data_IF_359565147251
#
_entry.id   IF_359565147251
#
_cell.length_a   1.000
_cell.length_b   1.000
_cell.length_c   1.000
_cell.angle_alpha   90.00
_cell.angle_beta   90.00
_cell.angle_gamma   90.00
#
_symmetry.space_group_name_H-M   'P 1'
#
loop_
_entity.id
_entity.type
_entity.pdbx_description
1 polymer ?
#
# COMPACT_ATOMS: atom_id res chain seq x y z
N UNK A 1 5.70 37.63 9.43
CA UNK A 1 6.15 35.96 9.58
C UNK A 1 4.83 35.15 8.87
N UNK A 2 5.51 34.52 7.31
CA UNK A 2 4.54 34.17 6.48
C UNK A 2 3.70 33.22 6.92
N UNK A 3 4.63 31.69 7.40
CA UNK A 3 3.91 31.10 7.88
C UNK A 3 2.84 31.15 9.29
N UNK A 4 3.18 31.97 10.17
CA UNK A 4 1.54 32.60 10.86
C UNK A 4 0.68 33.35 10.22
N UNK A 5 0.88 34.04 9.45
CA UNK A 5 -0.11 35.20 8.88
C UNK A 5 -0.58 34.03 7.94
N UNK A 6 -0.51 32.85 6.91
CA UNK A 6 -0.70 32.15 6.47
C UNK A 6 -2.01 30.79 7.78
N UNK A 7 -1.12 30.36 8.87
CA UNK A 7 -2.01 29.71 10.00
C UNK A 7 -3.20 30.65 10.32
N UNK A 8 -3.14 32.16 10.55
CA UNK A 8 -4.21 32.92 10.52
C UNK A 8 -5.13 33.17 10.02
N UNK A 9 -4.71 33.12 8.47
CA UNK A 9 -5.86 32.91 7.16
C UNK A 9 -6.56 31.42 7.33
N UNK A 10 -5.83 30.60 7.48
CA UNK A 10 -6.65 29.26 7.27
C UNK A 10 -7.62 29.31 8.67
N UNK A 11 -7.25 29.76 9.85
CA UNK A 11 -7.81 29.11 11.15
C UNK A 11 -9.24 30.30 11.00
N UNK A 12 -8.80 31.28 10.46
CA UNK A 12 -10.14 32.50 10.98
C UNK A 12 -10.62 32.52 9.39
N UNK A 13 -10.34 31.98 7.70
CA UNK A 13 -11.06 32.20 6.68
C UNK A 13 -10.32 33.36 5.77
N UNK A 14 -9.67 33.94 6.29
CA UNK A 14 -9.91 35.65 6.21
C UNK A 14 -9.14 35.94 5.10
N UNK A 15 -8.77 34.67 4.05
CA UNK A 15 -8.50 34.99 2.93
C UNK A 15 -9.12 34.10 1.84
N UNK A 16 -8.98 33.94 0.35
CA UNK A 16 -9.82 32.91 -0.35
C UNK A 16 -8.79 31.58 -0.24
N UNK A 17 -7.47 31.54 -0.18
CA UNK A 17 -6.91 30.58 0.03
C UNK A 17 -6.85 30.04 1.24
N UNK A 18 -6.66 31.20 2.24
CA UNK A 18 -6.65 29.84 4.09
C UNK A 18 -8.28 29.66 4.00
N UNK A 19 -9.11 29.93 3.18
CA UNK A 19 -10.19 29.46 3.64
C UNK A 19 -10.78 28.20 2.70
N UNK A 20 -10.06 27.76 1.70
CA UNK A 20 -9.64 26.78 0.77
C UNK A 20 -9.00 25.63 1.47
N UNK A 21 -7.88 26.13 2.07
CA UNK A 21 -7.11 25.27 3.09
C UNK A 21 -8.03 24.92 3.84
N UNK A 22 -8.64 25.27 4.46
CA UNK A 22 -9.68 25.16 5.52
C UNK A 22 -10.66 24.08 5.52
N UNK A 23 -10.95 24.10 4.44
CA UNK A 23 -12.33 23.17 4.27
C UNK A 23 -11.33 21.37 4.06
N UNK A 24 -10.14 21.81 4.06
CA UNK A 24 -9.12 20.46 3.81
C UNK A 24 -8.10 20.47 2.70
N UNK A 25 -6.78 19.70 2.52
CA UNK A 25 -6.75 19.60 1.47
C UNK A 25 -6.77 19.09 0.22
N UNK A 26 -7.38 18.06 0.41
CA UNK A 26 -8.46 17.64 -0.71
C UNK A 26 -9.44 18.67 -1.99
N UNK A 27 -9.65 19.63 -0.75
CA UNK A 27 -11.13 20.79 -1.66
C UNK A 27 -9.85 21.43 -1.63
N UNK A 28 -8.78 21.83 -1.37
CA UNK A 28 -7.85 23.14 -1.65
C UNK A 28 -7.35 22.37 -3.36
N UNK A 29 -6.44 21.75 -3.01
CA UNK A 29 -5.99 21.19 -4.31
C UNK A 29 -6.76 21.13 -5.58
N UNK A 30 -8.37 20.41 -5.65
CA UNK A 30 -9.70 20.25 -6.30
C UNK A 30 -9.32 21.87 -6.89
N UNK A 31 -10.18 22.79 -6.10
CA UNK A 31 -10.00 24.41 -6.52
C UNK A 31 -8.86 24.74 -7.32
N UNK A 32 -7.85 24.50 -7.25
CA UNK A 32 -6.42 25.03 -7.69
C UNK A 32 -6.01 24.07 -9.06
N UNK A 33 -6.71 22.64 -8.83
CA UNK A 33 -5.86 21.85 -10.50
C UNK A 33 -6.38 21.70 -11.50
N UNK A 34 -5.73 22.79 -12.81
CA UNK A 34 -5.86 23.11 -13.74
C UNK A 34 -5.97 24.43 -13.98
N UNK A 35 -5.57 24.98 -12.73
CA UNK A 35 -5.01 26.41 -12.70
C UNK A 35 -3.31 26.77 -12.83
N UNK A 36 -3.18 28.17 -13.57
CA UNK A 36 -1.52 28.10 -13.59
C UNK A 36 -0.68 27.89 -12.69
N UNK A 37 -1.74 28.24 -11.43
CA UNK A 37 -1.11 28.20 -9.58
C UNK A 37 -0.20 26.66 -9.72
N UNK A 38 -1.17 25.57 -10.07
CA UNK A 38 -1.01 24.16 -9.86
C UNK A 38 0.86 24.04 -9.97
N UNK A 39 1.30 24.63 -10.87
CA UNK A 39 2.65 24.19 -11.00
C UNK A 39 3.72 24.49 -9.75
N UNK A 40 2.92 25.50 -8.47
CA UNK A 40 3.33 25.84 -7.33
C UNK A 40 3.74 24.79 -6.73
N UNK A 41 2.04 24.11 -7.16
CA UNK A 41 1.84 22.94 -5.67
C UNK A 41 2.10 21.75 -6.67
N UNK A 42 2.60 21.47 -7.65
CA UNK A 42 2.99 20.17 -8.45
C UNK A 42 3.47 19.19 -7.36
N UNK A 43 4.60 19.10 -6.62
CA UNK A 43 4.74 18.39 -6.00
C UNK A 43 3.61 18.03 -4.65
N UNK A 44 3.09 18.79 -4.37
CA UNK A 44 1.75 18.18 -3.15
C UNK A 44 0.82 17.86 -4.22
N UNK A 45 0.46 18.03 -5.43
CA UNK A 45 -0.70 17.69 -6.14
C UNK A 45 -0.51 16.33 -6.54
N UNK A 46 1.14 15.64 -6.56
CA UNK A 46 1.33 14.48 -7.62
C UNK A 46 0.98 13.40 -6.35
N UNK A 47 0.86 14.07 -4.70
CA UNK A 47 0.69 13.19 -4.22
C UNK A 47 -0.50 13.28 -3.76
N UNK A 48 -1.78 13.62 -4.47
CA UNK A 48 -2.99 13.61 -3.51
C UNK A 48 -4.09 13.45 -4.94
N UNK A 49 -3.94 12.48 -5.18
CA UNK A 49 -5.55 12.53 -5.71
C UNK A 49 -6.05 11.55 -5.47
N UNK A 50 -7.47 12.54 -4.89
CA UNK A 50 -9.02 12.30 -5.26
C UNK A 50 -8.78 10.58 -3.74
N UNK A 51 -8.56 10.36 -3.21
CA UNK A 51 -9.20 9.46 -2.40
C UNK A 51 -9.27 10.18 -0.78
N UNK A 52 -10.30 9.54 -0.28
CA UNK A 52 -10.66 9.50 1.05
C UNK A 52 -10.12 8.95 1.63
N UNK A 53 -9.30 7.73 1.21
CA UNK A 53 -8.40 6.83 2.23
C UNK A 53 -6.54 7.53 2.22
N UNK A 54 -6.38 8.52 1.61
CA UNK A 54 -5.14 9.35 1.45
C UNK A 54 -5.71 10.45 1.99
N UNK A 55 -6.14 10.93 2.82
CA UNK A 55 -6.36 11.83 3.90
C UNK A 55 -5.07 13.52 3.69
N UNK A 56 -4.88 13.45 2.59
CA UNK A 56 -4.16 14.36 2.35
C UNK A 56 -2.45 13.90 2.23
N UNK A 57 -2.53 12.72 2.43
CA UNK A 57 -1.26 12.26 2.01
C UNK A 57 -0.80 11.14 1.08
N UNK A 58 -0.63 11.97 -0.06
CA UNK A 58 -0.64 11.33 -1.29
C UNK A 58 0.61 10.31 -1.44
N UNK A 59 0.99 9.35 -2.66
CA UNK A 59 2.24 9.50 -2.70
C UNK A 59 2.80 9.29 -2.25
N UNK A 60 4.10 10.07 -1.08
CA UNK A 60 4.95 10.88 -1.21
C UNK A 60 5.79 10.98 -2.10
N UNK A 61 6.82 11.89 -2.31
CA UNK A 61 7.61 11.74 -3.89
C UNK A 61 8.87 11.37 -3.42
N UNK A 62 8.75 10.48 -2.44
CA UNK A 62 9.71 9.23 -1.71
C UNK A 62 9.69 7.95 -3.11
N UNK A 63 8.17 7.59 -2.59
CA UNK A 63 7.61 6.33 -3.34
C UNK A 63 7.29 6.47 -4.43
N UNK A 64 7.90 6.29 -6.08
CA UNK A 64 8.08 6.11 -7.31
C UNK A 64 8.49 5.44 -7.65
N UNK A 65 7.79 4.64 -9.19
CA UNK A 65 7.64 3.29 -9.26
C UNK A 65 8.81 2.71 -9.45
N UNK A 66 10.73 3.20 -9.16
CA UNK A 66 11.73 3.24 -9.46
C UNK A 66 12.19 2.48 -8.08
N UNK A 67 11.46 2.95 -6.91
CA UNK A 67 12.04 2.14 -5.79
C UNK A 67 11.05 1.02 -4.78
N UNK A 68 9.93 0.93 -5.78
CA UNK A 68 9.27 -0.01 -4.66
C UNK A 68 8.70 -0.86 -6.13
N UNK A 69 9.03 -1.46 -6.68
CA UNK A 69 8.48 -2.44 -8.00
C UNK A 69 7.09 -2.36 -8.31
N UNK A 70 6.59 -3.67 -9.07
CA UNK A 70 4.98 -3.39 -9.15
C UNK A 70 4.47 -3.53 -8.09
N UNK A 71 4.66 -4.72 -7.17
CA UNK A 71 3.60 -4.59 -5.71
C UNK A 71 3.29 -3.42 -5.01
N UNK A 72 4.57 -2.93 -5.07
CA UNK A 72 4.50 -1.14 -4.31
C UNK A 72 3.51 -0.57 -4.68
N UNK A 73 3.77 -0.71 -5.59
CA UNK A 73 2.23 0.52 -6.76
C UNK A 73 0.99 0.38 -6.41
N UNK A 74 0.91 -1.32 -6.75
CA UNK A 74 -0.74 -1.59 -6.24
C UNK A 74 -0.88 -1.35 -4.65
N UNK A 75 -0.17 -1.88 -4.00
CA UNK A 75 -0.36 -2.11 -2.40
C UNK A 75 -0.26 -0.41 -1.92
N UNK A 76 0.32 0.72 -2.41
CA UNK A 76 -0.04 1.92 -2.09
C UNK A 76 -1.25 2.35 -2.18
N UNK A 77 -1.98 2.34 -3.80
CA UNK A 77 -3.45 2.58 -4.20
C UNK A 77 -4.29 1.99 -3.23
N UNK A 78 -3.91 0.65 -2.93
CA UNK A 78 -5.25 -0.44 -2.53
C UNK A 78 -5.36 -0.13 -0.95
N UNK A 79 -3.98 0.50 -0.75
CA UNK A 79 -4.36 0.49 0.91
C UNK A 79 -5.29 1.31 1.55
N UNK A 80 -6.06 0.56 2.60
CA UNK A 80 -6.87 1.57 3.48
C UNK A 80 -6.40 2.34 4.42
N UNK A 81 -5.13 2.44 4.25
CA UNK A 81 -4.76 3.71 5.20
C UNK A 81 -3.63 4.48 4.13
N UNK A 82 -3.24 5.67 4.33
CA UNK A 82 -2.46 6.95 3.78
C UNK A 82 -1.18 6.16 3.22
N UNK A 83 -0.68 6.54 2.33
CA UNK A 83 0.56 6.13 2.10
C UNK A 83 1.98 6.35 3.11
N UNK A 84 1.82 7.22 3.90
CA UNK A 84 2.69 7.00 5.02
C UNK A 84 2.81 5.61 5.78
N UNK A 85 1.92 5.77 5.93
CA UNK A 85 1.83 4.30 7.01
C UNK A 85 2.14 3.10 6.29
N UNK A 86 1.86 3.17 4.50
CA UNK A 86 2.72 2.30 3.89
C UNK A 86 4.13 2.27 3.65
N UNK A 87 4.49 3.03 4.39
CA UNK A 87 6.08 3.89 3.85
C UNK A 87 6.83 3.00 4.98
N UNK A 88 6.58 1.99 5.38
CA UNK A 88 7.32 0.64 5.96
C UNK A 88 7.50 0.01 4.86
N UNK A 89 8.25 -0.08 3.88
CA UNK A 89 8.08 -0.96 2.69
C UNK A 89 7.81 -2.46 3.31
N UNK A 90 7.56 -2.80 2.44
CA UNK A 90 7.20 -3.89 2.38
C UNK A 90 8.29 -5.16 1.79
N UNK A 91 8.72 -6.29 1.97
CA UNK A 91 9.61 -7.23 1.80
C UNK A 91 10.05 -6.83 0.33
N UNK A 92 9.36 -6.24 -0.40
CA UNK A 92 10.00 -5.95 -1.93
C UNK A 92 11.61 -4.79 -1.73
N UNK A 93 11.50 -3.73 -0.91
CA UNK A 93 12.68 -3.25 -0.48
C UNK A 93 13.79 -3.69 -0.54
N UNK A 94 13.91 -4.69 0.50
CA UNK A 94 15.08 -5.81 0.82
C UNK A 94 14.70 -6.75 -0.33
N UNK A 95 14.16 -6.98 -1.04
CA UNK A 95 14.54 -7.59 -2.55
C UNK A 95 15.39 -7.10 -3.42
N UNK A 96 14.83 -5.38 -3.57
CA UNK A 96 16.39 -4.46 -4.12
C UNK A 96 17.30 -4.44 -3.75
N UNK A 97 17.38 -3.98 -2.33
CA UNK A 97 18.26 -3.51 -1.85
C UNK A 97 19.33 -3.92 -1.31
N UNK A 98 18.80 -5.08 -0.94
CA UNK A 98 19.62 -6.29 -0.55
C UNK A 98 19.47 -5.70 1.21
N UNK A 99 19.96 -6.33 2.30
CA UNK A 99 20.51 -5.91 3.52
C UNK A 99 21.03 -4.71 4.16
N UNK A 100 21.05 -4.32 4.87
CA UNK A 100 21.76 -2.75 5.46
C UNK A 100 23.10 -3.29 5.55
N UNK A 101 23.33 -4.39 5.86
CA UNK A 101 24.75 -4.66 5.89
C UNK A 101 25.57 -5.74 5.02
N UNK A 102 26.00 -5.49 4.22
CA UNK A 102 27.33 -6.02 3.45
C UNK A 102 27.47 -7.89 3.50
N UNK A 103 26.86 -8.29 4.72
CA UNK A 103 26.98 -9.52 4.75
C UNK A 103 26.52 -10.62 3.42
N UNK A 104 25.21 -10.39 3.25
CA UNK A 104 25.16 -11.12 1.44
C UNK A 104 24.58 -9.70 0.37
N UNK A 105 25.53 -9.52 -0.67
CA UNK A 105 25.41 -8.97 -1.10
C UNK A 105 24.12 -9.06 -2.28
N UNK A 106 23.44 -8.13 -2.64
CA UNK A 106 22.02 -8.39 -3.65
C UNK A 106 22.80 -9.02 -4.76
N UNK A 107 22.32 -10.46 -5.48
CA UNK A 107 23.09 -10.84 -6.62
C UNK A 107 24.13 -12.48 -6.07
N UNK A 108 24.04 -12.21 -5.00
CA UNK A 108 24.47 -13.70 -4.79
C UNK A 108 24.35 -14.48 -4.74
N UNK A 109 25.07 -15.97 -4.74
CA UNK A 109 24.00 -16.96 -4.58
C UNK A 109 23.46 -17.14 -3.43
N UNK A 110 24.33 -17.04 -2.48
CA UNK A 110 23.60 -16.96 -1.10
C UNK A 110 22.08 -16.18 -0.90
N UNK A 111 22.48 -14.48 -1.46
CA UNK A 111 21.13 -13.77 -1.19
C UNK A 111 20.08 -14.67 -2.16
N UNK A 112 20.24 -15.16 -3.44
CA UNK A 112 19.60 -15.33 -4.52
C UNK A 112 18.85 -16.94 -3.48
N UNK A 113 19.75 -17.90 -2.67
CA UNK A 113 19.19 -18.73 -2.02
C UNK A 113 18.30 -18.35 -1.08
N UNK A 114 18.43 -17.43 0.02
CA UNK A 114 17.87 -16.66 0.85
C UNK A 114 16.29 -16.30 0.17
N UNK A 115 16.39 -15.56 -0.73
CA UNK A 115 15.30 -14.59 -1.30
C UNK A 115 13.93 -16.09 -1.81
N UNK A 116 14.93 -16.71 -2.66
CA UNK A 116 13.96 -18.13 -2.98
C UNK A 116 13.01 -18.54 -2.04
N UNK A 117 13.93 -19.18 -0.57
CA UNK A 117 13.71 -20.25 0.36
C UNK A 117 12.65 -19.44 0.45
N UNK A 118 12.63 -17.64 0.96
CA UNK A 118 11.13 -16.94 1.84
C UNK A 118 10.23 -17.09 0.34
N UNK A 119 10.87 -16.79 -0.59
CA UNK A 119 9.35 -16.84 -1.16
C UNK A 119 8.64 -18.23 -1.35
N UNK A 120 9.55 -19.35 -1.29
CA UNK A 120 9.11 -20.92 -1.65
C UNK A 120 8.18 -21.00 -0.11
N UNK A 121 8.59 -20.38 1.11
CA UNK A 121 8.36 -20.62 2.43
C UNK A 121 6.58 -19.81 2.17
N UNK A 122 6.76 -18.80 1.68
CA UNK A 122 5.48 -17.76 2.00
C UNK A 122 4.20 -18.05 1.27
N UNK A 123 4.45 -18.59 -0.57
CA UNK A 123 3.74 -18.64 -1.56
C UNK A 123 4.19 -19.61 -2.25
N UNK A 124 4.58 -20.95 -1.65
CA UNK A 124 4.93 -22.27 -2.02
C UNK A 124 6.39 -22.43 -3.93
N UNK A 125 6.22 -20.76 -3.86
CA UNK A 125 6.80 -20.88 -5.26
C UNK A 125 8.05 -19.84 -4.90
N UNK A 126 9.61 -20.40 -5.56
CA UNK A 126 10.31 -19.29 -5.86
C UNK A 126 9.97 -17.93 -7.07
N UNK A 127 9.45 -18.65 -7.60
CA UNK A 127 8.50 -17.54 -8.88
C UNK A 127 8.33 -16.63 -8.21
N UNK A 128 7.72 -16.09 -7.23
CA UNK A 128 6.94 -14.67 -6.93
C UNK A 128 7.40 -13.47 -6.80
N UNK A 129 9.22 -13.78 -5.79
CA UNK A 129 10.14 -13.06 -5.69
C UNK A 129 10.77 -12.69 -6.82
N UNK A 130 10.79 -13.64 -7.83
CA UNK A 130 11.63 -13.81 -9.18
C UNK A 130 11.04 -12.60 -9.50
N UNK A 131 9.62 -12.77 -10.23
CA UNK A 131 9.07 -12.05 -10.82
C UNK A 131 8.82 -10.44 -10.41
N UNK A 132 8.91 -10.32 -9.18
CA UNK A 132 8.74 -9.46 -8.46
C UNK A 132 10.16 -8.37 -9.14
N UNK A 133 11.54 -9.03 -8.37
CA UNK A 133 12.08 -8.60 -8.69
C UNK A 133 12.64 -8.22 -10.41
N UNK A 134 11.98 -8.70 -11.43
CA UNK A 134 12.26 -8.62 -12.41
C UNK A 134 11.21 -7.59 -13.09
N UNK A 135 10.76 -7.22 -12.30
CA UNK A 135 9.45 -5.85 -12.80
C UNK A 135 8.58 -6.43 -13.84
N UNK A 136 7.87 -7.84 -13.68
CA UNK A 136 7.06 -8.16 -14.75
C UNK A 136 5.53 -7.81 -13.81
N UNK A 137 5.47 -6.51 -14.86
CA UNK A 137 3.56 -6.45 -14.72
C UNK A 137 2.95 -7.18 -15.07
N UNK A 138 3.12 -8.13 -16.00
CA UNK A 138 2.42 -8.77 -16.28
C UNK A 138 1.98 -10.59 -15.76
N UNK A 139 2.84 -10.47 -14.30
CA UNK A 139 3.40 -11.70 -13.43
C UNK A 139 1.87 -11.83 -12.47
N UNK A 140 1.11 -13.27 -12.79
CA UNK A 140 -0.02 -13.46 -11.55
C UNK A 140 0.74 -13.36 -10.35
N UNK A 141 1.90 -13.68 -10.07
CA UNK A 141 2.34 -12.98 -8.85
C UNK A 141 2.15 -12.01 -7.69
N UNK A 142 1.92 -10.88 -8.15
CA UNK A 142 1.77 -8.96 -7.49
C UNK A 142 0.88 -9.72 -6.75
N UNK A 143 -0.44 -9.86 -7.11
CA UNK A 143 -1.94 -9.64 -6.77
C UNK A 143 -1.70 -11.00 -5.50
N UNK A 144 -1.42 -11.88 -5.52
CA UNK A 144 -1.37 -13.21 -4.29
C UNK A 144 0.10 -12.01 -3.11
N UNK A 145 0.98 -11.19 -3.67
CA UNK A 145 1.72 -10.79 -2.84
C UNK A 145 1.16 -9.11 -2.17
N UNK A 146 0.54 -9.06 -2.97
CA UNK A 146 -0.20 -7.40 -1.98
C UNK A 146 -1.27 -8.22 -1.35
N UNK A 147 -1.99 -9.37 -1.68
CA UNK A 147 -3.00 -9.25 -0.61
C UNK A 147 -2.24 -9.88 0.79
N UNK A 148 -1.29 -10.68 0.47
CA UNK A 148 -0.43 -10.70 1.92
C UNK A 148 0.54 -10.12 2.53
N UNK A 149 1.00 -9.13 1.65
CA UNK A 149 1.50 -7.86 2.43
C UNK A 149 -0.32 -6.57 3.14
N UNK A 150 -0.72 -6.65 2.48
CA UNK A 150 -1.84 -6.07 3.34
C UNK A 150 -2.60 -6.86 4.68
N UNK A 151 -2.31 -8.10 4.70
CA UNK A 151 -2.77 -8.57 5.72
C UNK A 151 -1.86 -8.87 6.52
N UNK A 152 -0.48 -9.13 6.40
CA UNK A 152 0.83 -9.11 7.18
C UNK A 152 0.75 -7.66 8.06
N UNK A 153 0.74 -6.75 7.58
CA UNK A 153 0.67 -5.42 7.59
C UNK A 153 -0.29 -5.11 8.31
N UNK A 154 -1.66 -5.61 8.28
CA UNK A 154 -2.98 -5.14 9.41
C UNK A 154 -2.77 -6.10 10.62
N UNK A 155 -2.15 -7.39 10.64
CA UNK A 155 -1.65 -8.05 11.88
C UNK A 155 -0.46 -7.36 12.21
N UNK A 156 0.59 -6.36 11.42
CA UNK A 156 1.79 -5.58 12.30
C UNK A 156 0.92 -4.57 13.00
N UNK A 157 0.38 -3.65 12.45
CA UNK A 157 -0.46 -2.21 13.10
C UNK A 157 -1.24 -2.65 13.99
N UNK A 158 -2.34 -3.81 13.99
CA UNK A 158 -3.17 -4.46 15.36
C UNK A 158 -2.36 -5.09 16.53
N UNK A 159 -0.87 -5.55 16.60
CA UNK A 159 -0.45 -5.88 17.68
C UNK A 159 0.61 -4.26 17.52
N UNK A 160 0.58 -3.53 17.23
CA UNK A 160 1.72 -2.29 17.58
C UNK A 160 2.79 -2.44 17.22
N UNK A 161 3.39 -3.11 16.22
CA UNK A 161 4.76 -3.25 15.62
C UNK A 161 4.98 -2.73 14.46
N UNK A 162 6.24 -2.10 14.44
CA UNK A 162 6.87 -1.09 13.75
C UNK A 162 7.37 -2.36 12.46
N UNK A 163 6.49 -2.21 11.61
CA UNK A 163 6.40 -3.26 9.82
C UNK A 163 7.67 -2.59 9.78
N UNK A 164 8.49 -2.04 9.51
CA UNK A 164 10.04 -1.96 8.69
C UNK A 164 10.59 -2.74 9.84
N UNK A 165 10.70 -3.08 10.77
CA UNK A 165 11.79 -3.79 11.59
C UNK A 165 11.11 -4.87 11.32
N UNK A 166 9.65 -5.69 11.22
CA UNK A 166 8.93 -6.83 11.34
C UNK A 166 9.43 -7.44 9.88
N UNK A 167 9.31 -6.43 8.71
CA UNK A 167 9.74 -6.79 7.30
C UNK A 167 10.87 -7.72 7.02
N UNK A 168 12.18 -6.38 7.76
CA UNK A 168 13.37 -6.69 7.55
C UNK A 168 13.71 -7.81 8.17
N UNK A 169 13.36 -8.21 9.51
CA UNK A 169 13.16 -9.40 9.88
C UNK A 169 12.89 -10.89 9.81
N UNK A 170 11.87 -10.78 8.81
CA UNK A 170 11.31 -11.38 8.19
C UNK A 170 11.89 -12.21 6.89
N UNK A 171 12.40 -11.16 6.37
CA UNK A 171 13.45 -11.67 5.67
C UNK A 171 14.38 -12.07 5.72
N UNK A 172 15.27 -11.27 6.54
CA UNK A 172 16.83 -11.57 7.08
C UNK A 172 17.35 -11.11 8.26
N UNK A 173 18.26 -12.30 8.71
CA UNK A 173 18.73 -11.56 9.80
C UNK A 173 20.36 -12.02 10.19
N UNK A 174 20.54 -10.51 10.84
CA UNK A 174 22.06 -10.45 11.40
C UNK A 174 22.57 -11.88 12.17
N UNK A 175 21.37 -12.65 13.22
CA UNK A 175 21.83 -12.92 14.36
C UNK A 175 21.39 -14.79 14.13
N UNK A 176 20.78 -14.86 12.73
CA UNK A 176 20.83 -16.74 12.40
C UNK A 176 21.84 -17.14 11.82
N UNK A 177 22.06 -18.29 11.98
CA UNK A 177 22.95 -19.32 11.20
C UNK A 177 22.51 -19.34 9.53
N UNK A 178 23.10 -19.06 8.55
CA UNK A 178 22.53 -19.10 7.08
C UNK A 178 21.34 -17.19 7.24
N UNK A 179 21.47 -16.33 8.20
CA UNK A 179 21.28 -15.24 7.84
C UNK A 179 19.37 -15.31 7.27
N UNK A 180 18.70 -16.50 7.66
CA UNK A 180 17.33 -16.47 7.66
C UNK A 180 16.66 -15.59 8.32
N UNK A 181 15.81 -14.88 7.97
CA UNK A 181 14.76 -14.03 8.68
C UNK A 181 13.71 -14.98 8.97
N UNK A 182 12.44 -14.29 9.94
CA UNK A 182 11.50 -15.33 10.14
C UNK A 182 9.82 -14.25 10.46
N UNK A 183 9.75 -14.49 9.67
CA UNK A 183 7.94 -13.98 9.48
C UNK A 183 7.15 -13.97 10.39
N UNK A 184 7.20 -15.15 11.58
CA UNK A 184 6.50 -15.71 12.27
C UNK A 184 6.61 -15.06 13.40
N UNK A 185 7.92 -14.03 13.81
CA UNK A 185 7.98 -12.85 15.34
C UNK A 185 6.52 -12.26 15.61
N UNK A 186 5.66 -11.93 14.76
CA UNK A 186 5.02 -10.85 15.46
C UNK A 186 4.11 -12.37 16.09
N UNK A 187 3.53 -13.17 15.61
CA UNK A 187 2.54 -14.04 16.00
C UNK A 187 3.57 -15.03 17.46
N UNK A 188 5.11 -14.88 17.42
CA UNK A 188 5.81 -15.47 18.81
C UNK A 188 5.89 -14.52 19.80
N UNK A 189 5.79 -13.39 19.23
CA UNK A 189 6.02 -12.34 20.46
C UNK A 189 4.68 -12.41 20.89
N UNK A 190 3.12 -12.12 20.02
CA UNK A 190 1.92 -12.58 20.75
C UNK A 190 1.91 -13.51 21.67
N UNK A 191 2.11 -14.92 21.23
CA UNK A 191 2.37 -16.11 22.37
C UNK A 191 2.85 -15.80 23.47
N UNK A 192 4.12 -15.49 23.42
CA UNK A 192 4.86 -14.95 24.68
C UNK A 192 4.63 -14.03 25.61
N UNK A 193 3.73 -13.18 25.09
CA UNK A 193 2.61 -11.84 25.87
C UNK A 193 1.30 -12.77 26.42
N UNK A 194 0.88 -13.13 25.49
CA UNK A 194 -0.88 -13.15 25.64
C UNK A 194 -0.87 -15.00 25.90
N UNK A 195 -0.12 -15.76 25.79
CA UNK A 195 -0.80 -17.31 25.94
C UNK A 195 -0.84 -17.82 24.92
N UNK A 196 -1.91 -17.23 24.30
CA UNK A 196 -2.47 -17.28 22.68
C UNK A 196 -1.22 -17.81 21.39
N UNK A 197 -1.79 -19.14 21.09
CA UNK A 197 -0.91 -19.59 19.76
C UNK A 197 -1.43 -19.22 18.74
N UNK A 198 -1.34 -18.47 17.58
CA UNK A 198 -1.74 -17.99 16.56
C UNK A 198 -1.08 -18.96 15.42
N UNK A 199 -2.15 -20.21 14.95
CA UNK A 199 -1.71 -20.87 13.73
C UNK A 199 -1.74 -20.27 12.35
N UNK A 200 -1.23 -20.63 11.40
CA UNK A 200 -0.82 -20.09 10.11
C UNK A 200 -2.18 -19.48 9.60
N UNK A 201 -3.11 -20.49 9.36
CA UNK A 201 -4.70 -20.01 9.20
C UNK A 201 -5.32 -18.94 9.98
N UNK A 202 -4.69 -19.12 11.16
CA UNK A 202 -5.72 -17.67 11.61
C UNK A 202 -4.89 -16.42 11.88
N UNK A 203 -4.02 -16.52 11.52
CA UNK A 203 -2.97 -15.74 11.31
C UNK A 203 -3.43 -14.60 10.04
N UNK A 204 -3.21 -15.35 9.06
CA UNK A 204 -4.07 -14.97 7.76
C UNK A 204 -5.31 -14.46 8.16
N UNK A 205 -6.38 -15.43 8.43
CA UNK A 205 -7.82 -15.13 8.64
C UNK A 205 -7.98 -13.58 9.55
N UNK A 206 -7.07 -13.58 10.66
CA UNK A 206 -6.96 -12.01 11.15
C UNK A 206 -6.69 -10.74 10.41
N UNK A 207 -5.46 -10.97 9.79
CA UNK A 207 -5.13 -9.93 8.81
C UNK A 207 -6.24 -10.27 7.83
N UNK A 208 -6.58 -10.98 7.41
CA UNK A 208 -7.75 -10.17 6.10
C UNK A 208 -9.35 -9.73 6.54
N UNK A 209 -9.95 -10.00 7.96
CA UNK A 209 -10.57 -9.60 9.12
C UNK A 209 -10.63 -8.14 9.13
N UNK A 210 -8.98 -7.52 9.48
CA UNK A 210 -8.91 -6.50 9.79
C UNK A 210 -8.84 -5.69 8.55
N UNK A 211 -8.53 -6.48 7.84
CA UNK A 211 -8.09 -5.13 6.56
C UNK A 211 -9.43 -5.51 5.79
N UNK A 212 -10.43 -6.27 5.59
CA UNK A 212 -11.82 -6.26 5.49
C UNK A 212 -12.49 -4.83 6.40
N UNK A 213 -11.99 -4.75 7.23
CA UNK A 213 -13.53 -4.32 8.19
C UNK A 213 -12.69 -2.36 7.51
N UNK A 214 -11.51 -2.02 7.73
CA UNK A 214 -11.01 -1.06 7.06
C UNK A 214 -11.82 -0.76 5.76
N UNK A 215 -11.44 -1.67 4.90
CA UNK A 215 -12.42 -1.33 3.38
C UNK A 215 -13.32 -1.54 3.40
N UNK A 216 -14.31 -1.91 4.43
CA UNK A 216 -15.97 -1.64 4.88
C UNK A 216 -16.47 -0.01 5.21
N UNK A 217 -15.26 0.14 6.33
CA UNK A 217 -15.45 1.84 6.21
C UNK A 217 -15.12 2.30 5.53
N UNK A 218 -14.18 2.49 4.52
CA UNK A 218 -14.16 3.13 3.43
C UNK A 218 -15.50 3.22 2.46
N UNK A 219 -15.68 1.91 2.09
CA UNK A 219 -17.00 1.81 1.26
C UNK A 219 -18.31 2.33 1.74
N UNK A 220 -18.35 2.65 3.08
CA UNK A 220 -19.06 3.53 3.60
C UNK A 220 -18.94 4.83 3.76
N UNK A 221 -17.57 5.14 3.31
CA UNK A 221 -17.61 6.69 2.73
C UNK A 221 -17.68 7.32 1.42
N UNK A 222 -18.29 6.02 1.12
CA UNK A 222 -18.27 6.09 -0.66
C UNK A 222 -16.86 6.21 -1.54
N UNK A 223 -15.73 5.09 -0.98
CA UNK A 223 -14.54 4.68 -1.67
C UNK A 223 -15.43 3.85 -2.99
N UNK A 224 -14.60 3.82 -3.86
CA UNK A 224 -14.74 2.68 -4.83
C UNK A 224 -13.55 2.76 -5.86
N UNK A 225 -13.21 2.02 -6.64
CA UNK A 225 -12.42 1.86 -7.71
C UNK A 225 -11.64 2.91 -8.47
N UNK A 226 -12.41 3.92 -8.42
CA UNK A 226 -11.24 5.23 -9.23
C UNK A 226 -10.78 5.88 -7.67
N UNK A 227 -10.80 5.38 -6.67
CA UNK A 227 -10.23 5.76 -5.36
C UNK A 227 -8.63 4.82 -5.25
N UNK A 228 -8.30 3.81 -5.65
CA UNK A 228 -7.64 2.58 -6.12
C UNK A 228 -6.75 2.77 -7.58
N UNK A 229 -7.51 3.77 -8.04
CA UNK A 229 -6.67 4.20 -9.38
C UNK A 229 -5.03 5.08 -9.16
N UNK A 230 -3.96 4.90 -9.80
CA UNK A 230 -2.93 5.95 -9.77
C UNK A 230 -3.28 7.40 -10.70
N UNK A 231 -2.80 8.22 -10.26
CA UNK A 231 -2.90 9.68 -10.77
C UNK A 231 -1.73 9.31 -12.46
N UNK A 232 -2.79 9.90 -13.64
CA UNK A 232 -1.87 9.90 -15.03
C UNK A 232 -0.24 9.97 -14.74
N UNK A 233 0.11 11.05 -14.05
CA UNK A 233 1.22 11.28 -13.67
C UNK A 233 2.42 10.34 -13.60
N UNK A 234 1.66 9.47 -13.15
CA UNK A 234 2.87 8.07 -12.87
C UNK A 234 3.09 7.12 -14.08
N UNK A 235 1.95 7.35 -15.33
CA UNK A 235 1.99 6.97 -16.24
C UNK A 235 3.18 7.58 -17.68
N UNK A 236 3.50 8.64 -17.18
CA UNK A 236 4.20 9.35 -18.33
C UNK A 236 5.53 9.39 -18.57
N UNK A 237 6.29 9.48 -19.38
CA UNK A 237 7.84 9.45 -19.55
C UNK A 237 8.13 10.79 -19.45
N UNK A 238 9.04 11.05 -17.89
CA UNK A 238 9.86 12.23 -17.59
C UNK A 238 10.76 12.61 -18.33
N UNK A 239 10.93 14.16 -19.43
CA UNK A 239 11.63 14.22 -19.64
C UNK A 239 12.65 14.46 -18.72
N UNK A 240 14.11 14.89 -19.19
CA UNK A 240 15.20 14.93 -18.40
C UNK A 240 15.30 16.25 -17.48
N UNK A 241 14.47 17.17 -18.04
CA UNK A 241 14.49 18.52 -17.42
C UNK A 241 13.41 19.13 -16.52
N UNK A 242 12.94 17.80 -16.39
CA UNK A 242 11.61 17.30 -14.46
C UNK A 242 12.77 16.50 -14.17
N UNK A 243 13.50 15.63 -14.13
CA UNK A 243 14.50 14.93 -13.06
C UNK A 243 15.62 15.18 -12.64
N UNK A 244 16.05 16.27 -12.56
CA UNK A 244 17.56 16.71 -11.79
C UNK A 244 17.13 16.45 -10.14
N UNK A 245 15.63 16.62 -10.14
CA UNK A 245 15.46 15.83 -8.72
C UNK A 245 14.44 15.18 -8.06
N UNK A 246 13.76 14.26 -9.02
CA UNK A 246 13.07 13.32 -9.15
C UNK A 246 13.92 11.81 -8.77
N UNK A 247 13.49 11.01 -7.46
CA UNK A 247 13.22 9.47 -7.72
C UNK A 247 13.17 8.79 -8.76
N UNK A 248 12.30 9.51 -9.62
CA UNK A 248 11.49 9.05 -11.02
C UNK A 248 12.25 8.39 -12.12
N UNK A 249 13.62 8.02 -11.42
CA UNK A 249 14.24 7.57 -12.65
C UNK A 249 14.19 5.90 -13.08
N UNK A 250 13.39 5.85 -13.43
CA UNK A 250 13.23 4.37 -14.17
C UNK A 250 12.02 4.41 -15.38
N UNK A 251 12.47 4.34 -16.24
CA UNK A 251 12.13 3.45 -17.66
C UNK A 251 11.14 1.82 -17.51
N UNK A 252 10.43 2.32 -16.45
CA UNK A 252 9.47 1.17 -15.68
C UNK A 252 8.68 0.74 -16.85
N UNK A 253 8.35 0.94 -18.12
CA UNK A 253 7.40 0.62 -19.07
C UNK A 253 5.78 0.45 -18.17
N UNK A 254 5.96 0.82 -17.13
CA UNK A 254 4.43 0.69 -16.08
C UNK A 254 3.56 1.66 -17.46
N UNK A 255 2.28 1.03 -17.75
CA UNK A 255 1.24 1.54 -18.50
C UNK A 255 0.00 1.73 -17.79
N UNK A 256 -0.82 2.55 -17.48
CA UNK A 256 -2.36 2.26 -17.14
C UNK A 256 -2.77 0.79 -17.32
N UNK A 257 -2.90 -0.12 -18.69
CA UNK A 257 -3.32 -0.94 -19.10
C UNK A 257 -2.73 -2.10 -17.93
N UNK A 258 -1.12 -2.01 -17.80
CA UNK A 258 -0.82 -2.61 -17.14
C UNK A 258 -1.56 -2.51 -15.96
N UNK A 259 -1.33 -1.29 -15.02
CA UNK A 259 -1.85 -1.15 -13.49
C UNK A 259 -3.39 -1.60 -13.50
N UNK A 260 -4.20 -1.24 -14.16
CA UNK A 260 -5.23 -1.92 -14.06
C UNK A 260 -5.84 -3.11 -14.31
N UNK A 261 -4.51 -3.51 -14.81
CA UNK A 261 -4.36 -5.22 -14.82
C UNK A 261 -4.63 -6.13 -13.45
N UNK A 262 -3.19 -5.17 -13.18
CA UNK A 262 -2.98 -5.69 -11.62
C UNK A 262 -3.99 -5.43 -10.59
N UNK A 263 -4.66 -4.76 -10.55
CA UNK A 263 -5.62 -4.18 -9.82
C UNK A 263 -7.10 -5.04 -10.00
N UNK A 264 -7.48 -5.31 -11.39
CA UNK A 264 -8.23 -6.45 -11.35
C UNK A 264 -8.14 -7.64 -11.06
N UNK A 265 -7.10 -8.36 -11.05
CA UNK A 265 -5.92 -9.41 -10.62
C UNK A 265 -6.15 -9.11 -8.94
N UNK A 266 -6.13 -7.82 -8.46
CA UNK A 266 -6.10 -7.70 -6.89
C UNK A 266 -7.58 -7.82 -6.43
N UNK A 267 -8.41 -7.35 -7.24
CA UNK A 267 -9.59 -7.04 -6.76
C UNK A 267 -10.41 -8.89 -6.64
N UNK A 268 -9.76 -9.77 -7.68
CA UNK A 268 -10.59 -11.51 -7.90
C UNK A 268 -9.86 -11.80 -6.52
N UNK A 269 -8.65 -12.12 -6.27
CA UNK A 269 -8.08 -12.37 -5.15
C UNK A 269 -8.28 -11.90 -3.60
N UNK A 270 -8.70 -11.00 -3.90
CA UNK A 270 -9.35 -10.28 -2.21
C UNK A 270 -10.81 -10.00 -2.23
N UNK A 271 -11.61 -10.83 -3.38
CA UNK A 271 -12.88 -11.25 -3.75
C UNK A 271 -13.65 -10.26 -3.26
N UNK A 272 -13.26 -9.01 -4.22
CA UNK A 272 -13.97 -7.83 -4.52
C UNK A 272 -14.05 -7.84 -5.92
N UNK A 273 -15.26 -6.99 -5.57
CA UNK A 273 -16.14 -7.06 -6.85
C UNK A 273 -14.90 -6.08 -8.32
N UNK A 274 -14.73 -6.17 -9.36
CA UNK A 274 -14.13 -5.86 -10.25
C UNK A 274 -14.04 -4.53 -10.75
N UNK A 275 -15.60 -4.28 -10.96
CA UNK A 275 -15.71 -2.92 -11.65
C UNK A 275 -16.02 -1.94 -10.62
N UNK A 276 -16.55 -2.14 -9.20
CA UNK A 276 -16.66 -1.08 -7.89
C UNK A 276 -15.31 -1.09 -6.78
N UNK A 277 -14.85 -1.99 -6.78
CA UNK A 277 -13.72 -2.25 -6.14
C UNK A 277 -14.01 -2.44 -4.61
N UNK A 278 -15.54 -2.23 -4.96
CA UNK A 278 -16.39 -3.40 -3.22
C UNK A 278 -16.05 -4.12 -2.90
N UNK A 279 -16.23 -4.68 -1.35
CA UNK A 279 -16.32 -5.88 -0.96
C UNK A 279 -17.31 -6.77 -1.95
N UNK A 280 -17.65 -8.01 -1.53
CA UNK A 280 -18.86 -8.52 -2.35
C UNK A 280 -19.23 -9.23 -0.80
N UNK A 281 -20.43 -8.91 -0.57
CA UNK A 281 -21.51 -10.01 0.36
C UNK A 281 -20.77 -11.16 1.08
N UNK A 282 -20.38 -12.15 -0.30
CA UNK A 282 -19.91 -13.70 0.31
C UNK A 282 -18.42 -13.49 0.80
N UNK A 283 -17.56 -12.06 0.34
CA UNK A 283 -16.35 -12.16 1.09
C UNK A 283 -16.15 -11.92 2.42
N UNK A 284 -17.91 -11.01 3.36
CA UNK A 284 -17.53 -10.64 4.63
C UNK A 284 -18.11 -12.40 5.25
N UNK A 285 -18.92 -12.97 4.51
CA UNK A 285 -19.46 -14.49 4.72
C UNK A 285 -18.56 -15.09 5.36
N UNK A 286 -17.49 -15.48 4.00
CA UNK A 286 -16.45 -16.07 3.94
C UNK A 286 -14.97 -15.72 4.89
N UNK A 287 -15.33 -14.15 5.21
CA UNK A 287 -13.95 -13.58 6.39
C UNK A 287 -14.60 -14.46 7.58
N UNK A 288 -16.17 -14.67 7.68
CA UNK A 288 -16.82 -14.68 9.21
C UNK A 288 -17.50 -13.64 10.40
N UNK A 289 -17.50 -12.52 8.53
CA UNK A 289 -17.90 -11.67 9.80
C UNK A 289 -19.30 -10.58 8.52
N UNK A 290 -20.24 -11.51 8.70
CA UNK A 290 -21.29 -11.14 7.68
C UNK A 290 -22.23 -9.99 8.10
N UNK A 291 -22.34 -10.08 9.71
CA UNK A 291 -22.81 -8.65 10.12
C UNK A 291 -21.92 -7.14 10.06
N UNK A 292 -21.13 -7.14 9.41
CA UNK A 292 -20.68 -6.31 8.85
C UNK A 292 -21.19 -5.71 7.47
N UNK A 293 -21.44 -6.60 7.30
CA UNK A 293 -22.03 -6.56 5.44
C UNK A 293 -23.45 -6.00 5.65
N UNK A 294 -24.20 -6.95 6.65
CA UNK A 294 -25.82 -6.22 7.00
C UNK A 294 -25.65 -5.32 7.83
N UNK A 295 -24.41 -4.70 8.07
CA UNK A 295 -24.93 -3.07 8.87
C UNK A 295 -24.47 -2.08 7.56
N UNK A 296 -23.36 -2.46 6.86
CA UNK A 296 -23.27 -1.43 5.62
C UNK A 296 -24.55 -1.19 4.96
N UNK A 297 -25.44 -2.21 4.56
CA UNK A 297 -26.63 -2.44 3.90
C UNK A 297 -27.88 -1.98 4.80
N UNK A 298 -28.19 -2.24 5.98
CA UNK A 298 -28.99 -1.68 6.86
C UNK A 298 -28.93 -0.74 7.14
N UNK A 299 -27.72 0.01 8.00
CA UNK A 299 -27.48 0.94 8.72
C UNK A 299 -27.25 1.74 7.54
N UNK A 300 -26.10 2.30 7.14
CA UNK A 300 -25.56 2.83 5.73
C UNK A 300 -26.51 3.40 4.73
N UNK A 301 -27.07 2.30 4.38
CA UNK A 301 -27.88 2.35 2.69
C UNK A 301 -26.95 1.62 1.97
N UNK A 302 -25.43 1.25 1.89
CA UNK A 302 -24.40 0.80 1.11
C UNK A 302 -24.97 -0.55 -0.02
N UNK A 303 -24.96 0.17 -1.09
CA UNK A 303 -25.61 -0.98 -2.13
C UNK A 303 -23.56 -2.30 -2.38
N UNK A 304 -24.05 -3.13 -1.91
CA UNK A 304 -22.88 -4.18 -1.87
C UNK A 304 -22.66 -5.31 -3.08
N UNK A 305 -22.18 -5.44 -3.81
CA UNK A 305 -21.95 -6.41 -4.85
C UNK A 305 -22.31 -7.62 -3.94
N UNK A 306 -23.19 -8.66 -5.04
CA UNK A 306 -23.43 -10.38 -4.25
C UNK A 306 -22.10 -10.98 -4.40
#
# INVERSE_FOLDING_TARGET
>A
DFTRELMYSVAYQSTEVGAAIAKGWRYFLEEYIGTPEAKYFYRAIRGIRNSPKHNGGGVCGWYIPGAYLAPGLLRFATSNLNATDIRCTGAETYLLFGSNGDLLPPGSDEWQALVDGNSTKLFGSPQVYEDIRNWDWESDSIAPFCKWNHQFKALDDSLIFCYIAMSAMGIYSNYTEGHEGDFDIPKKLFKVVTGIDFGEEEEAAFGERMFLLERAILTRQGCDRNDDLLFDEVYQEYSAENLENSFYQTETGLTKEHYEKMLDAWYEVMGFDVATGMPKVSTFEAAGVPEIADRLVSEYGVQLPA
#
